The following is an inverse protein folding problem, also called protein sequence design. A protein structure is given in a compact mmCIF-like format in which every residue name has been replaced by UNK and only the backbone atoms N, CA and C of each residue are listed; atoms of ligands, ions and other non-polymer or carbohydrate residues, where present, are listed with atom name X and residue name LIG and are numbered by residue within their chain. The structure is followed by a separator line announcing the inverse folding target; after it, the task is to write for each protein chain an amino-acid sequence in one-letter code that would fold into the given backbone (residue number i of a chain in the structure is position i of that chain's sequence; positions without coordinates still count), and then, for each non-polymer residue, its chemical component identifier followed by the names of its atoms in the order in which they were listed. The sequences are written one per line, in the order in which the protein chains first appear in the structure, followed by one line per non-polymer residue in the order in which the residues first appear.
data_IF_428233080499
#
_entry.id   IF_428233080499
#
_cell.length_a   1.000
_cell.length_b   1.000
_cell.length_c   1.000
_cell.angle_alpha   90.00
_cell.angle_beta   90.00
_cell.angle_gamma   90.00
#
_symmetry.space_group_name_H-M   'P 1'
#
loop_
_entity.id
_entity.type
_entity.pdbx_description
1 polymer ?
#
# COMPACT_ATOMS: atom_id res chain seq x y z
N UNK A 1 -4.83 9.80 2.87
CA UNK A 1 -6.06 8.86 3.44
C UNK A 1 -6.82 8.94 1.90
N UNK A 2 -7.09 8.12 1.46
CA UNK A 2 -7.64 7.85 0.31
C UNK A 2 -9.35 7.83 0.18
N UNK A 3 -9.91 8.72 -0.66
CA UNK A 3 -11.48 9.09 -0.98
C UNK A 3 -12.28 8.13 -0.55
N UNK A 4 -12.04 6.83 -0.51
CA UNK A 4 -12.71 5.65 0.06
C UNK A 4 -12.51 5.33 1.63
N UNK A 5 -11.72 5.73 2.22
CA UNK A 5 -11.78 5.89 3.78
C UNK A 5 -12.76 6.80 4.48
N UNK A 6 -12.71 8.45 3.22
CA UNK A 6 -13.27 9.66 4.18
C UNK A 6 -15.11 8.83 3.85
N UNK A 7 -15.25 8.03 2.70
CA UNK A 7 -16.18 7.72 2.42
C UNK A 7 -17.34 6.52 3.50
N UNK A 8 -15.97 5.63 4.18
CA UNK A 8 -16.15 4.61 5.20
C UNK A 8 -16.65 5.56 6.29
N UNK A 9 -15.91 6.56 6.99
CA UNK A 9 -15.78 7.16 8.08
C UNK A 9 -17.20 7.74 7.85
N UNK A 10 -17.53 8.64 6.95
CA UNK A 10 -19.15 9.36 6.52
C UNK A 10 -20.37 8.22 6.90
N UNK A 11 -19.84 7.25 6.53
CA UNK A 11 -21.02 6.51 6.64
C UNK A 11 -20.97 5.78 8.07
N UNK A 12 -20.25 5.54 8.73
CA UNK A 12 -20.29 5.27 9.96
C UNK A 12 -20.57 6.00 11.15
N UNK A 13 -19.99 7.38 10.76
CA UNK A 13 -20.60 8.66 11.52
C UNK A 13 -22.57 8.68 11.58
N UNK A 14 -22.82 8.50 9.72
CA UNK A 14 -23.93 9.11 10.10
C UNK A 14 -25.27 8.07 10.63
N UNK A 15 -24.46 6.67 10.25
CA UNK A 15 -25.03 5.52 11.11
C UNK A 15 -25.11 5.85 12.76
N UNK A 16 -24.32 5.88 13.26
CA UNK A 16 -23.76 6.46 14.88
C UNK A 16 -24.75 7.54 15.20
N UNK A 17 -24.96 8.48 14.33
CA UNK A 17 -25.83 10.10 14.67
C UNK A 17 -27.04 9.28 14.38
N UNK A 18 -27.46 8.34 13.83
CA UNK A 18 -28.76 7.87 13.59
C UNK A 18 -29.14 7.18 14.78
N UNK A 19 -28.35 6.18 15.59
CA UNK A 19 -28.53 5.74 16.57
C UNK A 19 -28.59 6.55 17.45
N UNK A 20 -27.87 7.74 17.83
CA UNK A 20 -28.23 8.79 18.68
C UNK A 20 -29.49 9.76 18.86
N UNK A 21 -29.80 9.64 17.54
CA UNK A 21 -31.39 10.18 17.50
C UNK A 21 -32.26 9.62 17.65
N UNK A 22 -32.09 8.24 17.40
CA UNK A 22 -33.17 7.71 16.93
C UNK A 22 -34.36 7.33 18.44
N UNK A 23 -34.23 7.87 19.13
CA UNK A 23 -35.13 7.53 20.55
C UNK A 23 -34.70 8.08 21.60
N UNK A 24 -35.27 8.46 22.10
CA UNK A 24 -35.38 8.97 23.57
C UNK A 24 -33.82 10.33 24.32
N UNK A 25 -34.37 11.46 23.95
CA UNK A 25 -33.49 12.92 24.53
C UNK A 25 -33.17 12.05 26.21
N UNK A 26 -32.62 11.36 26.56
CA UNK A 26 -32.03 11.06 28.36
C UNK A 26 -30.28 11.43 27.72
N UNK A 27 -29.95 12.34 28.80
CA UNK A 27 -28.66 12.14 29.05
C UNK A 27 -27.92 10.85 29.59
N UNK A 28 -28.78 10.11 29.88
CA UNK A 28 -28.01 8.83 29.95
C UNK A 28 -27.40 7.90 28.49
N UNK A 29 -28.46 8.09 27.55
CA UNK A 29 -28.54 7.76 26.28
C UNK A 29 -26.90 8.61 25.84
N UNK A 30 -26.81 9.90 25.97
CA UNK A 30 -25.74 10.49 25.50
C UNK A 30 -24.02 9.94 26.03
N UNK A 31 -24.27 9.76 27.35
CA UNK A 31 -22.96 8.87 27.96
C UNK A 31 -23.29 7.57 28.11
N UNK A 32 -23.58 6.58 27.59
CA UNK A 32 -23.81 5.21 26.84
C UNK A 32 -23.33 5.30 25.62
N UNK A 33 -23.69 6.17 24.71
CA UNK A 33 -23.09 6.53 23.18
C UNK A 33 -21.93 6.86 23.84
N UNK A 34 -21.36 7.88 24.28
CA UNK A 34 -19.93 8.01 24.57
C UNK A 34 -19.00 7.11 24.91
N UNK A 35 -19.47 6.73 26.34
CA UNK A 35 -18.48 5.59 26.81
C UNK A 35 -18.50 4.24 25.96
N UNK A 36 -19.58 4.11 25.02
CA UNK A 36 -19.45 3.02 24.57
C UNK A 36 -18.24 3.53 23.51
N UNK A 37 -18.51 4.69 22.81
CA UNK A 37 -17.38 5.08 21.49
C UNK A 37 -15.84 4.21 22.57
N UNK A 38 -15.29 5.23 23.55
CA UNK A 38 -14.43 5.29 24.18
C UNK A 38 -13.82 3.79 24.55
N UNK A 39 -14.73 3.14 25.17
CA UNK A 39 -14.64 1.82 25.35
C UNK A 39 -14.09 0.68 23.94
N UNK A 40 -14.78 1.56 22.18
CA UNK A 40 -14.27 0.85 21.34
C UNK A 40 -12.94 1.14 20.66
N UNK A 41 -12.71 2.15 21.25
CA UNK A 41 -11.60 3.21 20.60
C UNK A 41 -10.68 2.19 21.62
N UNK A 42 -10.58 2.28 22.86
CA UNK A 42 -9.88 1.23 23.33
C UNK A 42 -9.99 -0.27 23.30
N UNK A 43 -10.78 -0.52 22.74
CA UNK A 43 -10.82 -1.95 21.93
C UNK A 43 -10.17 -1.96 21.06
N UNK A 44 -10.46 -1.40 20.22
CA UNK A 44 -9.56 -1.41 18.92
C UNK A 44 -7.84 -0.95 19.07
N UNK A 45 -7.78 -0.22 20.10
CA UNK A 45 -6.08 0.04 20.29
C UNK A 45 -5.81 -1.14 20.94
N UNK A 46 -6.20 -1.83 21.91
CA UNK A 46 -5.97 -2.88 22.91
C UNK A 46 -6.01 -4.07 22.03
N UNK A 47 -6.80 -4.31 21.12
CA UNK A 47 -6.87 -5.69 20.69
C UNK A 47 -6.02 -5.70 18.78
N UNK A 48 -5.47 -4.28 18.82
CA UNK A 48 -4.42 -4.14 17.72
C UNK A 48 -5.02 -4.96 16.43
N UNK A 49 -5.76 -4.19 15.89
CA UNK A 49 -6.67 -4.94 14.91
C UNK A 49 -5.37 -4.70 13.63
N UNK A 50 -4.40 -5.51 13.53
CA UNK A 50 -3.71 -5.85 12.40
C UNK A 50 -5.02 -7.35 12.23
N UNK A 51 -5.62 -7.04 11.31
CA UNK A 51 -6.65 -7.99 11.06
C UNK A 51 -5.28 -8.82 9.84
N UNK A 52 -4.49 -9.60 10.99
CA UNK A 52 -3.84 -10.34 9.79
C UNK A 52 -4.42 -10.90 8.12
N UNK A 53 -5.85 -11.46 7.96
CA UNK A 53 -6.73 -11.01 6.55
C UNK A 53 -6.56 -10.30 5.95
N UNK A 54 -6.46 -8.62 6.51
CA UNK A 54 -6.51 -7.63 5.65
C UNK A 54 -4.99 -7.07 5.33
N UNK A 55 -3.92 -7.35 6.20
CA UNK A 55 -2.68 -7.24 5.80
C UNK A 55 -2.46 -8.24 4.62
N UNK A 56 -2.47 -9.28 4.80
CA UNK A 56 -2.89 -10.06 3.49
C UNK A 56 -3.18 -9.80 2.42
N UNK A 57 -4.34 -9.46 2.21
CA UNK A 57 -4.92 -8.50 1.39
C UNK A 57 -4.58 -7.44 0.72
N UNK A 58 -4.00 -6.66 1.36
CA UNK A 58 -2.53 -5.74 1.15
C UNK A 58 -1.36 -5.43 1.01
N UNK A 59 -0.63 -6.43 1.85
CA UNK A 59 0.45 -6.74 1.51
C UNK A 59 1.08 -7.72 0.59
N UNK A 60 1.37 -6.95 -0.63
CA UNK A 60 1.91 -7.66 -1.45
C UNK A 60 3.57 -8.03 -0.80
N UNK A 61 3.89 -8.99 -1.01
CA UNK A 61 5.52 -9.34 -0.35
C UNK A 61 6.15 -8.76 -1.52
N UNK A 62 7.34 -8.48 -1.12
CA UNK A 62 8.75 -7.69 -2.33
C UNK A 62 8.67 -9.02 -3.19
N UNK A 63 8.45 -9.02 -4.50
CA UNK A 63 8.50 -9.86 -5.36
C UNK A 63 9.59 -10.18 -6.75
N UNK A 64 10.55 -10.84 -6.09
CA UNK A 64 11.66 -10.99 -7.79
C UNK A 64 11.31 -10.80 -8.93
N UNK A 65 11.23 -10.04 -9.71
CA UNK A 65 11.11 -10.13 -11.15
C UNK A 65 12.34 -10.67 -12.03
N UNK A 66 13.85 -9.78 -11.41
CA UNK A 66 14.87 -10.35 -12.67
C UNK A 66 16.08 -10.35 -11.14
N UNK A 67 16.54 -11.57 -11.92
CA UNK A 67 18.12 -12.37 -11.15
C UNK A 67 18.81 -12.25 -12.40
N UNK A 68 20.25 -11.99 -11.68
CA UNK A 68 21.18 -11.89 -13.12
C UNK A 68 21.04 -11.97 -14.26
N UNK A 69 19.97 -11.03 -14.71
CA UNK A 69 20.06 -10.42 -16.11
C UNK A 69 18.91 -11.33 -16.39
N UNK A 70 17.98 -12.56 -16.00
CA UNK A 70 17.26 -13.41 -16.39
C UNK A 70 15.64 -12.88 -15.95
N UNK A 71 15.04 -12.53 -16.43
CA UNK A 71 13.26 -12.22 -15.77
C UNK A 71 13.29 -13.69 -15.50
N UNK A 72 12.09 -13.61 -14.29
CA UNK A 72 11.54 -14.68 -13.61
C UNK A 72 10.07 -14.38 -14.05
N UNK A 73 10.32 -15.84 -15.00
CA UNK A 73 8.62 -15.19 -16.06
C UNK A 73 7.54 -15.55 -15.32
N UNK A 74 7.40 -16.41 -14.20
CA UNK A 74 6.43 -17.30 -12.94
C UNK A 74 6.13 -15.64 -12.19
N UNK A 75 7.02 -14.94 -11.73
CA UNK A 75 6.49 -13.73 -11.10
C UNK A 75 6.24 -12.95 -11.84
N UNK A 76 7.04 -12.51 -13.04
CA UNK A 76 6.63 -11.36 -13.98
C UNK A 76 4.50 -11.76 -14.52
N UNK A 77 4.40 -13.10 -14.89
CA UNK A 77 2.54 -13.39 -14.86
C UNK A 77 2.16 -12.99 -13.59
N UNK A 78 2.51 -13.47 -12.35
CA UNK A 78 1.92 -13.26 -11.58
C UNK A 78 1.18 -12.25 -11.12
N UNK A 79 2.55 -11.66 -11.37
CA UNK A 79 2.30 -9.47 -10.54
C UNK A 79 2.09 -9.05 -11.98
N UNK A 80 1.60 -9.63 -13.33
CA UNK A 80 1.67 -8.75 -14.42
C UNK A 80 3.06 -7.46 -14.86
N UNK A 81 4.23 -7.74 -14.50
CA UNK A 81 5.11 -6.76 -14.89
C UNK A 81 5.55 -7.57 -16.16
N UNK A 82 5.65 -6.79 -17.19
CA UNK A 82 6.57 -6.80 -18.75
C UNK A 82 8.07 -6.87 -18.61
N UNK A 83 8.60 -7.34 -19.37
CA UNK A 83 9.97 -7.00 -19.27
C UNK A 83 10.41 -5.77 -19.69
N UNK A 84 9.45 -4.78 -20.08
CA UNK A 84 9.77 -3.57 -21.08
C UNK A 84 9.63 -2.44 -19.20
N UNK A 85 8.82 -3.15 -18.46
CA UNK A 85 8.62 -2.51 -17.01
C UNK A 85 9.90 -2.06 -16.81
N UNK A 86 10.43 -3.90 -16.32
CA UNK A 86 11.90 -3.80 -15.84
C UNK A 86 13.02 -3.12 -16.74
N UNK A 87 13.16 -2.69 -17.92
CA UNK A 87 13.92 -2.27 -18.99
C UNK A 87 13.70 -0.89 -18.79
N UNK A 88 12.62 -0.56 -18.20
CA UNK A 88 11.90 0.96 -17.91
C UNK A 88 12.67 1.39 -16.61
N UNK A 89 12.47 0.78 -16.03
CA UNK A 89 13.21 0.92 -14.41
C UNK A 89 14.42 0.82 -14.49
N UNK A 90 15.29 -0.12 -14.78
CA UNK A 90 16.74 -0.05 -15.24
C UNK A 90 17.21 1.12 -16.03
N UNK A 91 16.76 1.56 -16.93
CA UNK A 91 17.41 3.11 -17.84
C UNK A 91 16.86 4.16 -16.43
N UNK A 92 15.93 4.33 -15.89
CA UNK A 92 15.73 5.15 -15.13
C UNK A 92 16.90 5.21 -13.55
N UNK A 93 17.46 4.05 -13.57
CA UNK A 93 18.96 3.74 -12.80
C UNK A 93 20.23 4.12 -13.41
N UNK A 94 20.08 4.71 -14.71
CA UNK A 94 21.16 4.90 -15.69
C UNK A 94 22.07 3.26 -16.06
N UNK A 95 21.11 2.24 -16.27
CA UNK A 95 21.49 0.97 -16.79
C UNK A 95 20.51 0.93 -17.97
N UNK A 96 21.05 0.65 -19.06
CA UNK A 96 21.43 0.02 -20.35
C UNK A 96 20.07 -1.47 -21.02
N UNK A 97 21.40 -2.22 -20.27
CA UNK A 97 21.12 -3.51 -20.28
C UNK A 97 20.92 -4.48 -19.09
N UNK A 98 19.80 -5.06 -19.30
CA UNK A 98 19.19 -6.37 -18.20
C UNK A 98 20.39 -7.22 -17.28
N UNK A 99 21.30 -7.29 -18.58
CA UNK A 99 22.78 -8.15 -17.77
C UNK A 99 23.65 -7.35 -17.16
N UNK A 100 23.10 -6.08 -17.09
CA UNK A 100 24.22 -5.48 -16.07
C UNK A 100 23.38 -5.15 -14.60
N UNK A 101 22.00 -5.69 -14.32
CA UNK A 101 21.09 -5.73 -13.25
C UNK A 101 21.16 -7.27 -12.67
N UNK A 102 21.71 -7.18 -11.27
CA UNK A 102 21.93 -8.08 -10.66
C UNK A 102 20.58 -8.87 -9.59
N UNK A 103 19.75 -7.66 -9.43
CA UNK A 103 18.50 -8.20 -9.07
C UNK A 103 17.62 -6.99 -9.52
N UNK A 104 15.93 -7.43 -9.84
CA UNK A 104 14.77 -6.67 -10.03
C UNK A 104 13.83 -6.82 -8.95
N UNK A 105 13.39 -6.08 -8.42
CA UNK A 105 12.64 -6.40 -6.80
C UNK A 105 11.59 -5.41 -7.37
N UNK A 106 9.72 -6.15 -7.31
CA UNK A 106 8.60 -5.67 -6.93
C UNK A 106 8.41 -5.57 -5.93
N UNK A 107 8.64 -3.75 -5.49
CA UNK A 107 8.13 -3.28 -3.72
C UNK A 107 7.10 -3.07 -3.73
N UNK A 108 6.28 -3.31 -2.66
CA UNK A 108 5.10 -3.15 -1.82
C UNK A 108 4.20 -2.04 -2.69
N UNK A 109 5.18 -0.83 -2.68
CA UNK A 109 4.38 0.68 -3.02
C UNK A 109 4.34 0.46 -5.18
N UNK A 110 4.24 -0.35 -5.53
CA UNK A 110 4.52 -0.90 -6.83
C UNK A 110 5.83 -0.39 -7.65
N UNK A 111 6.87 0.44 -7.02
CA UNK A 111 7.81 0.66 -7.84
C UNK A 111 8.55 -0.57 -7.79
N UNK A 112 9.79 -0.69 -8.87
CA UNK A 112 10.71 -1.58 -8.89
C UNK A 112 12.22 -1.32 -8.60
N UNK A 113 12.59 -2.06 -7.87
CA UNK A 113 13.68 -1.32 -6.97
C UNK A 113 15.13 -2.61 -7.93
N UNK A 114 16.02 -1.59 -8.45
CA UNK A 114 17.10 -2.25 -9.29
C UNK A 114 18.29 -2.41 -8.73
N UNK A 115 18.95 -3.70 -8.79
CA UNK A 115 20.13 -3.77 -7.90
C UNK A 115 20.97 -4.16 -8.87
N UNK A 116 22.19 -3.48 -8.83
CA UNK A 116 23.19 -3.38 -10.28
C UNK A 116 24.42 -4.56 -9.58
N UNK A 117 24.87 -5.10 -10.76
CA UNK A 117 25.61 -6.05 -10.99
C UNK A 117 26.94 -5.68 -10.26
N UNK A 118 28.17 -5.99 -9.37
CA UNK A 118 29.43 -5.05 -8.86
C UNK A 118 30.33 -4.43 -10.17
N UNK A 119 30.48 -3.77 -9.72
CA UNK A 119 31.14 -2.59 -10.60
C UNK A 119 30.30 -1.55 -11.85
N UNK A 120 29.12 -1.61 -11.70
CA UNK A 120 28.57 -0.75 -12.24
C UNK A 120 28.02 0.52 -10.81
N UNK A 121 28.11 1.76 -11.61
CA UNK A 121 27.92 2.73 -10.56
C UNK A 121 26.37 3.18 -10.59
N UNK A 122 25.30 3.07 -9.88
CA UNK A 122 24.10 3.42 -10.13
C UNK A 122 24.59 5.53 -9.94
N UNK A 123 23.84 5.62 -11.30
CA UNK A 123 23.44 7.26 -10.66
C UNK A 123 21.78 6.78 -9.88
N UNK A 124 21.65 7.35 -8.91
CA UNK A 124 20.26 7.62 -8.35
C UNK A 124 19.78 8.48 -8.80
N UNK A 125 19.39 8.63 -9.69
CA UNK A 125 18.41 9.72 -10.18
C UNK A 125 16.80 10.08 -9.20
N UNK A 126 17.59 10.85 -8.22
CA UNK A 126 16.23 10.77 -6.76
C UNK A 126 15.05 11.67 -8.05
N UNK A 127 14.01 11.21 -8.66
CA UNK A 127 12.94 12.15 -9.42
C UNK A 127 12.20 11.96 -8.52
N UNK A 128 11.18 13.33 -7.67
CA UNK A 128 10.60 13.60 -6.83
C UNK A 128 9.36 13.16 -7.84
N UNK A 129 8.12 11.97 -7.55
CA UNK A 129 7.36 11.50 -8.59
C UNK A 129 6.39 12.43 -7.84
N UNK A 130 6.24 13.95 -8.24
CA UNK A 130 4.89 14.49 -8.39
C UNK A 130 3.68 13.78 -8.60
N UNK A 131 3.10 13.41 -7.88
CA UNK A 131 1.52 12.56 -8.46
C UNK A 131 0.80 13.42 -9.59
N UNK A 132 0.84 12.76 -10.96
CA UNK A 132 0.04 12.73 -11.28
C UNK A 132 -0.74 11.45 -11.70
N UNK A 133 -1.97 11.48 -11.03
CA UNK A 133 -3.32 10.47 -10.61
C UNK A 133 -4.57 11.62 -10.86
N UNK A 134 -5.05 12.51 -11.73
CA UNK A 134 -6.56 12.93 -12.13
C UNK A 134 -6.38 12.21 -13.25
N UNK A 135 -7.65 10.91 -13.14
CA UNK A 135 -8.89 10.62 -14.17
C UNK A 135 -9.64 10.31 -12.86
#
# INVERSE_FOLDING_TARGET
MSPVDLVVILVIANAVQNAMTGGDNSLLGGVLAASTLVAMNLLFDRVGIRLPVLENLFTSEPTLLLEDGKPVDKACQRENISLEDIEMSAREHGIDDLRDVHAAILERDGSISIIPRAGHKTQRMHRHIRQLRNR
#
